data_IF_138123296662
#
_entry.id   IF_138123296662
#
_cell.length_a   1.000
_cell.length_b   1.000
_cell.length_c   1.000
_cell.angle_alpha   90.00
_cell.angle_beta   90.00
_cell.angle_gamma   90.00
#
_symmetry.space_group_name_H-M   'P 1'
#
loop_
_entity.id
_entity.type
_entity.pdbx_description
1 polymer ?
#
# COMPACT_ATOMS: atom_id res chain seq x y z
N UNK A 1 15.00 47.39 -8.39
CA UNK A 1 13.65 47.51 -9.00
C UNK A 1 12.98 48.67 -7.55
N UNK A 2 13.15 48.13 -6.61
CA UNK A 2 12.22 48.97 -5.42
C UNK A 2 12.43 50.09 -5.12
N UNK A 3 13.69 50.92 -5.26
CA UNK A 3 14.27 52.00 -5.49
C UNK A 3 13.49 52.90 -6.91
N UNK A 4 13.52 52.09 -7.65
CA UNK A 4 13.49 52.56 -8.96
C UNK A 4 11.98 53.10 -8.90
N UNK A 5 11.27 52.50 -8.40
CA UNK A 5 9.73 51.85 -8.11
C UNK A 5 8.70 53.43 -6.98
N UNK A 6 10.42 53.22 -5.91
CA UNK A 6 10.20 54.47 -5.35
C UNK A 6 10.04 55.70 -5.66
N UNK A 7 11.59 55.62 -6.75
CA UNK A 7 11.61 57.48 -7.32
C UNK A 7 10.20 57.76 -8.31
N UNK A 8 9.93 57.00 -8.78
CA UNK A 8 9.26 57.14 -9.98
C UNK A 8 7.31 57.26 -9.23
N UNK A 9 7.41 56.61 -7.74
CA UNK A 9 6.19 56.76 -6.95
C UNK A 9 6.14 58.41 -6.32
N UNK A 10 7.27 59.24 -6.84
CA UNK A 10 7.61 60.49 -6.12
C UNK A 10 7.85 61.41 -7.17
N UNK A 11 8.07 60.84 -7.83
CA UNK A 11 8.67 61.91 -9.37
C UNK A 11 8.45 60.99 -11.10
N UNK A 12 7.28 60.82 -11.44
CA UNK A 12 6.84 59.78 -12.58
C UNK A 12 7.35 60.65 -13.57
N UNK A 13 7.93 61.62 -14.00
CA UNK A 13 8.80 61.89 -15.04
C UNK A 13 10.38 62.02 -14.87
N UNK A 14 11.29 61.62 -13.72
CA UNK A 14 12.58 61.68 -13.41
C UNK A 14 13.05 60.67 -14.59
N UNK A 15 12.30 59.81 -15.45
CA UNK A 15 13.20 58.63 -16.13
C UNK A 15 11.93 58.35 -17.69
N UNK A 16 12.59 58.35 -18.40
CA UNK A 16 11.49 57.61 -19.87
C UNK A 16 11.09 56.13 -19.78
N UNK A 17 10.14 56.06 -20.12
CA UNK A 17 9.30 54.91 -19.83
C UNK A 17 10.21 53.33 -20.41
N UNK A 18 10.90 53.77 -21.51
CA UNK A 18 12.08 53.08 -22.25
C UNK A 18 13.26 52.64 -20.88
N UNK A 19 13.80 53.33 -20.00
CA UNK A 19 14.87 53.49 -19.32
C UNK A 19 14.41 52.46 -18.18
N UNK A 20 12.97 52.73 -17.77
CA UNK A 20 12.16 51.90 -16.56
C UNK A 20 11.76 50.29 -17.24
N UNK A 21 11.41 50.07 -18.88
CA UNK A 21 11.30 48.84 -19.30
C UNK A 21 13.05 48.24 -19.06
N UNK A 22 13.53 48.70 -19.80
CA UNK A 22 15.32 48.02 -19.88
C UNK A 22 15.51 47.88 -18.10
N UNK A 23 15.64 48.49 -17.54
CA UNK A 23 15.90 48.34 -16.02
C UNK A 23 14.71 46.92 -15.28
N UNK A 24 13.41 47.08 -15.55
CA UNK A 24 12.82 45.56 -15.02
C UNK A 24 13.24 44.34 -15.83
N UNK A 25 13.75 44.56 -16.87
CA UNK A 25 14.00 43.42 -18.44
C UNK A 25 15.78 43.15 -17.41
N UNK A 26 16.42 43.80 -17.01
CA UNK A 26 17.54 43.53 -16.70
C UNK A 26 17.80 42.51 -15.17
N UNK A 27 16.37 42.97 -14.31
CA UNK A 27 15.92 42.82 -13.20
C UNK A 27 15.56 41.61 -13.40
N UNK A 28 14.67 41.16 -14.08
CA UNK A 28 14.33 39.61 -14.88
C UNK A 28 15.17 38.93 -15.01
N UNK A 29 16.19 39.45 -15.85
CA UNK A 29 16.99 37.92 -16.36
C UNK A 29 17.92 38.26 -14.93
N UNK A 30 18.65 38.82 -13.96
CA UNK A 30 19.13 38.69 -13.43
C UNK A 30 18.63 37.92 -12.45
N UNK A 31 17.20 38.09 -11.82
CA UNK A 31 16.40 37.02 -10.92
C UNK A 31 15.96 35.56 -11.82
N UNK A 32 15.66 35.67 -12.81
CA UNK A 32 15.83 34.23 -13.31
C UNK A 32 17.37 33.10 -13.65
N UNK A 33 18.43 34.27 -13.61
CA UNK A 33 19.60 33.87 -13.69
C UNK A 33 20.29 33.16 -11.78
N UNK A 34 19.69 34.12 -11.12
CA UNK A 34 19.24 33.56 -9.84
C UNK A 34 19.32 32.63 -9.52
N UNK A 35 17.86 32.38 -9.78
CA UNK A 35 16.89 31.27 -9.62
C UNK A 35 17.36 29.78 -10.32
N UNK A 36 18.06 29.98 -11.60
CA UNK A 36 18.66 28.56 -12.06
C UNK A 36 19.83 28.14 -10.85
N UNK A 37 20.45 29.35 -10.64
CA UNK A 37 21.95 29.04 -9.80
C UNK A 37 21.67 27.88 -8.97
N UNK A 38 20.66 28.77 -8.19
CA UNK A 38 19.93 28.12 -6.84
C UNK A 38 19.51 27.16 -7.08
N UNK A 39 18.89 26.66 -7.95
CA UNK A 39 18.53 25.31 -8.44
C UNK A 39 19.12 24.16 -8.79
N UNK A 40 20.09 24.78 -9.36
CA UNK A 40 21.42 24.14 -9.71
C UNK A 40 22.11 23.60 -8.14
N UNK A 41 22.94 24.72 -7.42
CA UNK A 41 22.85 24.15 -5.87
C UNK A 41 22.26 23.08 -5.35
N UNK A 42 21.16 23.66 -5.68
CA UNK A 42 20.32 22.47 -4.70
C UNK A 42 19.95 21.11 -5.02
N UNK A 43 20.71 20.81 -6.09
CA UNK A 43 20.93 19.43 -6.62
C UNK A 43 22.48 18.91 -6.26
N UNK A 44 22.65 19.72 -5.18
CA UNK A 44 24.04 19.00 -4.75
C UNK A 44 23.65 18.95 -3.27
N UNK A 45 22.19 19.54 -2.34
CA UNK A 45 21.72 18.60 -1.50
C UNK A 45 20.34 17.65 -1.68
N UNK A 46 21.28 16.41 -1.03
CA UNK A 46 19.78 15.52 -1.10
C UNK A 46 19.51 15.69 0.32
N UNK A 47 18.16 16.13 0.26
CA UNK A 47 17.27 16.02 1.35
C UNK A 47 16.10 14.91 1.05
N UNK A 48 15.74 14.29 2.11
CA UNK A 48 15.02 13.42 2.50
C UNK A 48 13.35 13.86 1.77
N UNK A 49 12.75 13.27 0.97
CA UNK A 49 11.48 13.89 0.61
C UNK A 49 10.04 13.47 1.44
N UNK A 50 10.15 12.42 2.63
CA UNK A 50 9.79 11.83 3.71
C UNK A 50 10.13 10.98 4.58
N UNK A 51 9.50 10.55 5.65
CA UNK A 51 9.86 10.42 6.71
C UNK A 51 10.25 8.61 6.47
N UNK A 52 11.62 8.28 7.09
CA UNK A 52 11.64 6.93 6.26
C UNK A 52 12.90 6.69 7.08
N UNK A 53 13.45 5.49 7.18
CA UNK A 53 14.86 4.39 7.60
C UNK A 53 15.78 4.86 6.12
N UNK A 54 17.27 5.18 6.08
CA UNK A 54 18.17 5.02 5.62
C UNK A 54 18.53 3.59 5.38
N UNK A 55 18.66 2.93 4.13
CA UNK A 55 19.92 2.14 4.29
C UNK A 55 21.07 2.33 4.36
N UNK A 56 21.95 1.67 4.85
CA UNK A 56 23.48 1.93 3.82
C UNK A 56 24.00 2.76 2.76
N UNK A 57 24.58 3.93 2.95
CA UNK A 57 25.30 4.37 2.20
C UNK A 57 26.48 3.27 1.41
N UNK A 58 26.18 3.16 -0.24
CA UNK A 58 26.69 2.57 -1.12
C UNK A 58 28.06 2.98 -1.54
N UNK A 59 28.02 4.03 -1.12
CA UNK A 59 29.60 5.34 -1.33
C UNK A 59 30.45 5.90 -0.34
N UNK A 60 31.54 5.86 -0.17
CA UNK A 60 32.63 6.10 0.82
C UNK A 60 32.59 7.76 0.44
N UNK A 61 32.86 8.64 1.96
CA UNK A 61 32.91 10.49 1.25
C UNK A 61 34.84 10.30 0.64
N UNK A 62 34.35 11.08 -0.24
CA UNK A 62 35.38 11.28 -1.40
C UNK A 62 35.39 10.39 -2.39
N UNK A 63 34.30 9.41 -2.60
CA UNK A 63 34.42 8.60 -3.99
C UNK A 63 33.48 9.42 -4.68
N UNK A 64 34.03 9.35 -6.38
CA UNK A 64 33.08 10.24 -7.56
C UNK A 64 31.99 9.65 -7.83
N UNK A 65 30.95 10.24 -7.88
CA UNK A 65 29.29 9.68 -8.00
C UNK A 65 29.05 10.74 -9.39
N UNK A 66 28.41 10.58 -10.13
CA UNK A 66 27.61 11.11 -11.56
C UNK A 66 25.74 10.80 -10.89
N UNK A 67 25.59 11.77 -11.33
CA UNK A 67 23.34 11.78 -11.31
C UNK A 67 23.17 10.66 -11.35
N UNK A 68 23.30 10.16 -11.39
CA UNK A 68 22.58 7.86 -12.01
C UNK A 68 22.92 6.99 -10.91
N UNK A 69 23.98 7.44 -9.89
CA UNK A 69 24.65 6.50 -9.07
C UNK A 69 23.41 6.42 -7.67
N UNK A 70 23.33 5.73 -7.45
CA UNK A 70 22.54 5.34 -6.17
C UNK A 70 23.11 5.12 -5.28
N UNK A 71 23.14 6.40 -4.09
CA UNK A 71 23.76 6.40 -3.04
C UNK A 71 23.04 5.70 -1.71
N UNK A 72 21.91 5.76 -1.96
CA UNK A 72 21.33 5.81 -0.11
C UNK A 72 19.36 5.05 -0.96
N UNK A 73 19.35 4.12 -0.43
CA UNK A 73 17.34 3.98 -0.34
C UNK A 73 16.45 4.48 1.41
N UNK A 74 15.88 5.52 0.91
CA UNK A 74 14.63 5.31 1.80
C UNK A 74 13.52 4.87 1.89
N UNK A 75 13.37 3.79 3.21
CA UNK A 75 12.63 3.31 3.18
C UNK A 75 11.02 3.59 3.90
N UNK A 76 9.64 3.93 3.80
CA UNK A 76 8.60 3.97 4.49
C UNK A 76 8.20 2.43 5.16
N UNK A 77 8.52 2.77 6.66
CA UNK A 77 7.94 1.48 7.56
C UNK A 77 6.75 1.49 7.89
N UNK A 78 6.18 2.62 8.12
CA UNK A 78 4.74 2.48 8.71
C UNK A 78 4.23 3.67 7.85
N UNK A 79 2.57 3.52 6.82
CA UNK A 79 2.52 2.10 6.66
C UNK A 79 3.21 1.06 5.83
N UNK A 80 3.43 -0.34 6.19
CA UNK A 80 3.54 -1.21 5.12
C UNK A 80 2.57 -1.74 3.96
N UNK A 81 3.43 -1.90 2.47
CA UNK A 81 2.30 -2.07 1.91
C UNK A 81 2.75 -3.75 1.44
N UNK A 82 1.22 -4.69 2.22
CA UNK A 82 1.57 -5.76 1.75
C UNK A 82 0.94 -6.52 0.08
N UNK A 83 1.61 -7.13 -0.59
CA UNK A 83 1.08 -7.16 -2.39
C UNK A 83 1.25 -8.76 -1.81
N UNK A 84 -0.03 -9.11 -2.41
CA UNK A 84 -0.16 -10.40 -2.69
C UNK A 84 -1.06 -10.80 -4.01
N UNK A 85 -1.98 -12.13 -4.23
CA UNK A 85 -2.59 -12.04 -5.88
C UNK A 85 -3.49 -13.38 -5.59
N UNK A 86 -4.88 -12.55 -5.59
CA UNK A 86 -5.93 -14.00 -5.29
C UNK A 86 -6.18 -14.70 -6.85
N UNK A 87 -6.90 -15.58 -6.71
CA UNK A 87 -7.60 -16.44 -7.58
C UNK A 87 -8.87 -15.41 -8.73
N UNK A 88 -9.54 -15.60 -10.22
CA UNK A 88 -10.05 -14.99 -10.68
C UNK A 88 -11.44 -15.12 -10.31
N UNK A 89 -11.58 -16.23 -9.37
CA UNK A 89 -12.87 -17.07 -8.68
C UNK A 89 -13.38 -16.14 -7.87
N UNK A 90 -12.50 -15.15 -7.13
CA UNK A 90 -12.26 -14.70 -5.82
C UNK A 90 -12.72 -13.16 -5.97
N UNK A 91 -12.05 -12.57 -7.59
CA UNK A 91 -12.30 -11.54 -7.81
C UNK A 91 -14.11 -10.75 -7.23
N UNK A 92 -14.99 -11.72 -7.55
CA UNK A 92 -16.23 -11.26 -7.41
C UNK A 92 -16.76 -11.11 -6.33
N UNK A 93 -16.05 -11.37 -4.77
CA UNK A 93 -16.11 -10.97 -3.56
C UNK A 93 -14.91 -10.14 -3.18
N UNK A 94 -14.37 -10.21 -3.74
CA UNK A 94 -12.96 -9.24 -3.61
C UNK A 94 -13.17 -7.23 -3.40
N UNK A 95 -13.33 -6.62 -2.38
CA UNK A 95 -13.50 -5.43 -1.98
C UNK A 95 -12.53 -4.74 -1.80
N UNK A 96 -12.53 -3.64 -2.19
CA UNK A 96 -11.80 -2.38 -1.19
C UNK A 96 -12.25 -2.18 -0.09
N UNK A 97 -11.15 -2.00 1.01
CA UNK A 97 -12.09 -1.62 2.67
C UNK A 97 -12.08 -3.44 3.18
N UNK A 98 -11.72 -4.20 2.25
CA UNK A 98 -11.66 -5.75 3.08
C UNK A 98 -10.67 -5.89 4.43
N UNK A 99 -10.83 -6.30 5.44
CA UNK A 99 -10.06 -6.99 6.65
C UNK A 99 -9.03 -7.77 6.07
N UNK A 100 -7.65 -7.72 5.94
CA UNK A 100 -6.34 -8.61 5.74
C UNK A 100 -5.98 -9.46 7.45
N UNK A 101 -5.85 -10.51 7.40
CA UNK A 101 -5.29 -11.05 8.63
C UNK A 101 -3.59 -11.55 7.89
N UNK A 102 -2.62 -10.67 8.80
CA UNK A 102 -1.04 -11.25 7.79
C UNK A 102 -0.39 -11.96 8.99
N UNK A 103 0.38 -12.54 9.12
CA UNK A 103 0.98 -14.21 9.48
C UNK A 103 2.58 -13.86 8.45
N UNK A 104 3.60 -13.59 9.34
CA UNK A 104 5.21 -13.74 8.87
C UNK A 104 5.45 -14.91 9.67
N UNK A 105 6.76 -15.65 9.13
CA UNK A 105 7.00 -16.77 9.57
C UNK A 105 8.08 -16.82 10.74
N UNK A 106 8.86 -14.92 10.37
CA UNK A 106 9.61 -14.45 11.75
C UNK A 106 8.90 -14.57 12.77
N UNK A 107 7.99 -13.85 12.57
CA UNK A 107 6.76 -14.18 14.35
C UNK A 107 5.80 -14.56 14.89
N UNK A 108 6.36 -15.75 14.73
CA UNK A 108 5.48 -17.29 14.99
C UNK A 108 4.85 -16.77 16.30
N UNK A 109 3.08 -16.55 15.73
CA UNK A 109 2.17 -16.34 16.93
C UNK A 109 1.58 -15.34 16.78
N UNK A 110 2.49 -14.42 15.93
CA UNK A 110 2.07 -12.70 16.02
C UNK A 110 0.63 -13.01 14.62
N UNK A 111 -0.40 -11.89 14.51
CA UNK A 111 -0.67 -11.51 13.39
C UNK A 111 -1.04 -10.59 13.37
N UNK A 112 -0.75 -9.91 12.15
CA UNK A 112 -0.90 -8.03 11.29
C UNK A 112 -2.06 -8.04 11.25
N UNK A 113 -2.68 -7.15 11.18
CA UNK A 113 -3.82 -6.71 10.45
C UNK A 113 -3.86 -5.31 9.51
N UNK A 114 -4.08 -5.66 8.41
CA UNK A 114 -4.43 -4.77 7.40
C UNK A 114 -5.62 -3.97 6.58
N UNK A 115 -5.84 -3.35 5.60
CA UNK A 115 -6.76 -3.31 5.25
C UNK A 115 -6.34 -3.46 3.45
N UNK A 116 -7.21 -3.79 2.62
CA UNK A 116 -7.14 -3.48 1.21
C UNK A 116 -7.42 -2.04 0.80
N UNK A 117 -6.67 -1.62 -0.14
CA UNK A 117 -6.82 -0.01 -0.70
C UNK A 117 -6.54 -0.30 -2.30
N UNK A 118 -5.89 -1.15 -2.60
CA UNK A 118 -5.89 -1.68 -4.08
C UNK A 118 -6.22 -3.39 -4.50
N UNK A 119 -6.66 -3.61 -5.65
CA UNK A 119 -7.69 -4.64 -6.37
C UNK A 119 -6.83 -4.43 -7.93
N UNK A 120 -6.00 -5.17 -8.68
CA UNK A 120 -5.82 -4.82 -9.69
C UNK A 120 -7.00 -5.17 -11.18
N UNK A 121 -7.00 -3.87 -11.83
CA UNK A 121 -8.32 -3.98 -13.05
C UNK A 121 -8.07 -5.07 -14.00
N UNK A 122 -7.49 -5.53 -14.01
CA UNK A 122 -6.96 -6.57 -15.08
C UNK A 122 -6.45 -7.94 -14.08
N UNK A 123 -6.33 -9.25 -14.82
CA UNK A 123 -6.24 -10.99 -14.81
C UNK A 123 -5.02 -10.50 -15.26
N UNK A 124 -3.72 -11.06 -14.56
CA UNK A 124 -2.07 -11.01 -15.30
C UNK A 124 -2.86 -12.78 -16.04
N UNK A 125 -2.20 -12.63 -17.38
CA UNK A 125 -2.85 -13.51 -18.50
C UNK A 125 -1.98 -15.12 -17.96
N UNK A 126 -0.89 -14.43 -17.79
CA UNK A 126 0.25 -15.95 -16.96
C UNK A 126 -0.03 -16.78 -16.33
N UNK A 127 -0.78 -16.29 -14.98
CA UNK A 127 -0.85 -16.68 -13.54
C UNK A 127 -2.17 -17.02 -13.49
N UNK A 128 -3.35 -16.40 -14.53
CA UNK A 128 -4.62 -16.20 -14.03
C UNK A 128 -5.21 -15.64 -12.49
N UNK A 129 -3.94 -14.82 -12.00
CA UNK A 129 -4.17 -14.11 -10.82
C UNK A 129 -4.78 -12.41 -10.90
N UNK A 130 -5.46 -11.97 -9.89
CA UNK A 130 -5.54 -10.80 -9.82
C UNK A 130 -4.67 -9.73 -8.45
N UNK A 131 -3.68 -9.00 -8.92
CA UNK A 131 -3.22 -8.34 -7.71
C UNK A 131 -3.59 -7.82 -6.75
N UNK A 132 -3.46 -7.80 -5.16
CA UNK A 132 -3.90 -7.08 -4.62
C UNK A 132 -2.93 -6.33 -3.26
N UNK A 133 -3.56 -5.52 -3.58
CA UNK A 133 -2.81 -4.34 -2.65
C UNK A 133 -3.30 -4.39 -0.95
N UNK A 134 -2.45 -4.29 0.40
CA UNK A 134 -3.20 -4.32 1.37
C UNK A 134 -2.17 -3.84 2.63
N UNK A 135 -2.80 -2.24 2.89
CA UNK A 135 -1.72 -1.38 3.78
C UNK A 135 -1.72 -1.89 5.70
N UNK A 136 -1.37 -2.24 6.12
CA UNK A 136 -0.87 -2.62 7.63
C UNK A 136 -0.48 -1.26 8.15
N UNK A 137 -0.80 -1.17 9.25
CA UNK A 137 0.28 -0.35 10.37
C UNK A 137 0.86 -1.30 11.08
N UNK A 138 2.62 -0.52 10.87
CA UNK A 138 3.55 -1.14 11.44
C UNK A 138 4.51 0.04 12.58
N UNK A 139 3.81 0.50 13.62
CA UNK A 139 4.23 1.53 14.19
C UNK A 139 5.64 1.11 14.79
N UNK A 140 5.78 -0.37 15.77
CA UNK A 140 7.15 -0.99 15.67
C UNK A 140 8.05 -1.29 15.01
N UNK A 141 7.93 -0.77 13.70
CA UNK A 141 8.53 -1.30 12.40
C UNK A 141 9.59 -2.38 12.37
N UNK A 142 8.49 -3.55 12.81
CA UNK A 142 8.76 -5.34 13.18
C UNK A 142 8.63 -5.70 11.40
N UNK A 143 7.68 -5.14 10.71
CA UNK A 143 7.65 -5.66 9.58
C UNK A 143 8.33 -4.81 8.45
N UNK A 144 9.29 -5.56 7.51
CA UNK A 144 10.22 -4.80 6.74
C UNK A 144 9.90 -5.36 5.36
N UNK A 145 10.79 -4.40 4.57
CA UNK A 145 10.18 -5.14 2.89
C UNK A 145 10.97 -6.35 2.26
N UNK A 146 10.48 -7.39 1.51
CA UNK A 146 11.35 -8.21 1.29
C UNK A 146 11.12 -9.51 2.14
N UNK A 147 10.13 -9.33 3.44
CA UNK A 147 9.34 -10.10 4.47
C UNK A 147 8.39 -11.28 3.44
N UNK A 148 8.44 -12.28 3.25
CA UNK A 148 7.44 -13.27 2.85
C UNK A 148 6.41 -13.66 4.42
N UNK A 149 4.96 -13.37 3.65
CA UNK A 149 3.97 -13.40 4.58
C UNK A 149 2.58 -14.19 3.92
N UNK A 150 2.33 -14.68 5.07
CA UNK A 150 0.62 -15.42 4.56
C UNK A 150 -0.80 -14.16 4.76
N UNK A 151 -1.31 -14.48 4.10
CA UNK A 151 -2.48 -13.27 4.15
C UNK A 151 -4.13 -14.31 3.83
N UNK A 152 -4.49 -13.98 4.61
CA UNK A 152 -5.99 -14.33 4.43
C UNK A 152 -7.50 -13.11 4.62
N UNK A 153 -7.56 -12.97 3.50
CA UNK A 153 -8.61 -12.26 3.56
C UNK A 153 -10.02 -12.04 3.74
N UNK A 154 -10.71 -11.66 4.70
CA UNK A 154 -11.92 -11.50 4.98
C UNK A 154 -12.87 -11.29 3.99
N UNK A 155 -13.49 -12.06 3.21
CA UNK A 155 -14.34 -11.82 1.56
C UNK A 155 -15.78 -11.48 2.18
N UNK A 156 -16.10 -11.95 3.60
CA UNK A 156 -17.73 -12.19 3.86
C UNK A 156 -17.54 -11.86 5.52
N UNK A 157 -17.96 -10.17 6.03
CA UNK A 157 -18.10 -10.00 7.57
C UNK A 157 -19.00 -10.93 8.51
N UNK A 158 -20.02 -11.11 7.53
CA UNK A 158 -21.59 -11.82 8.41
C UNK A 158 -21.79 -13.17 7.55
N UNK A 159 -21.24 -14.45 7.50
CA UNK A 159 -22.46 -15.37 7.09
C UNK A 159 -22.63 -16.10 8.60
N UNK A 160 -23.20 -16.07 9.63
CA UNK A 160 -23.76 -17.10 10.10
C UNK A 160 -23.72 -18.59 9.46
N UNK A 161 -22.97 -18.98 9.08
CA UNK A 161 -22.77 -20.57 8.82
C UNK A 161 -22.86 -21.43 9.59
N UNK A 162 -23.64 -22.19 9.31
CA UNK A 162 -23.69 -23.37 10.53
C UNK A 162 -22.73 -24.51 10.04
N UNK A 163 -21.51 -24.69 10.55
CA UNK A 163 -20.70 -25.46 10.45
C UNK A 163 -20.55 -26.75 11.59
N UNK A 164 -20.42 -27.83 10.73
CA UNK A 164 -20.33 -29.01 11.27
C UNK A 164 -18.88 -29.72 11.25
N UNK A 165 -18.53 -30.40 11.91
CA UNK A 165 -16.72 -30.87 12.33
C UNK A 165 -16.98 -32.22 11.39
N UNK A 166 -16.09 -32.56 10.94
CA UNK A 166 -15.89 -33.52 9.43
C UNK A 166 -16.05 -34.73 9.97
N UNK A 167 -15.44 -34.58 11.76
CA UNK A 167 -15.88 -36.30 12.11
C UNK A 167 -17.25 -36.63 12.40
N UNK A 168 -18.12 -35.37 12.26
CA UNK A 168 -19.74 -35.65 12.66
C UNK A 168 -20.52 -36.28 11.20
N UNK A 169 -19.64 -35.83 10.06
CA UNK A 169 -20.17 -36.42 9.04
C UNK A 169 -20.53 -37.88 8.73
N UNK A 170 -21.34 -38.66 8.44
CA UNK A 170 -21.73 -39.66 8.08
C UNK A 170 -21.88 -39.16 6.01
N UNK A 171 -20.95 -40.25 5.73
CA UNK A 171 -20.33 -40.54 4.38
C UNK A 171 -21.46 -41.98 3.95
N UNK A 172 -22.59 -41.90 3.52
CA UNK A 172 -23.44 -43.29 2.94
C UNK A 172 -23.79 -43.09 1.34
N UNK A 173 -23.42 -44.25 0.57
CA UNK A 173 -23.90 -43.99 -0.78
C UNK A 173 -22.96 -42.78 -1.56
N UNK A 174 -24.31 -41.94 -1.57
CA UNK A 174 -23.42 -39.82 -2.43
C UNK A 174 -24.41 -39.37 -1.62
N UNK A 175 -24.91 -39.73 -0.48
CA UNK A 175 -25.48 -38.87 0.76
C UNK A 175 -24.83 -38.63 1.86
N UNK A 176 -24.88 -37.25 2.31
CA UNK A 176 -24.19 -36.66 3.84
C UNK A 176 -25.09 -36.67 4.52
N UNK A 177 -24.46 -37.23 5.76
CA UNK A 177 -25.76 -37.11 6.42
C UNK A 177 -25.20 -36.75 8.54
N UNK A 178 -25.96 -36.28 8.99
CA UNK A 178 -25.56 -35.70 10.76
C UNK A 178 -26.25 -36.14 11.44
N UNK A 179 -26.49 -36.68 12.48
CA UNK A 179 -26.66 -37.11 13.53
C UNK A 179 -27.25 -35.80 14.39
N UNK A 180 -28.42 -35.54 14.77
CA UNK A 180 -29.07 -34.17 15.64
C UNK A 180 -29.42 -35.00 16.61
N UNK A 181 -29.10 -34.20 17.72
CA UNK A 181 -30.33 -34.53 19.19
C UNK A 181 -31.46 -33.54 19.13
N UNK A 182 -32.64 -34.00 19.29
CA UNK A 182 -33.30 -33.21 19.19
C UNK A 182 -34.67 -33.40 20.97
N UNK A 183 -34.00 -32.52 21.87
CA UNK A 183 -35.22 -33.51 23.06
C UNK A 183 -34.04 -34.64 23.75
N UNK A 184 -35.06 -35.51 23.81
CA UNK A 184 -34.73 -36.57 23.72
C UNK A 184 -34.69 -37.98 22.39
N UNK A 185 -34.83 -37.24 21.55
CA UNK A 185 -34.81 -37.71 20.17
C UNK A 185 -33.13 -38.02 19.59
N UNK A 186 -33.12 -38.69 19.21
CA UNK A 186 -32.03 -38.48 18.11
C UNK A 186 -32.55 -38.69 16.44
N UNK A 187 -32.26 -38.31 15.65
CA UNK A 187 -32.76 -37.75 14.04
C UNK A 187 -31.23 -38.14 13.44
N UNK A 188 -31.68 -38.79 12.23
CA UNK A 188 -30.14 -38.84 10.90
C UNK A 188 -30.88 -37.50 10.23
N UNK A 189 -30.41 -36.32 9.73
CA UNK A 189 -30.60 -35.52 8.57
C UNK A 189 -29.35 -35.23 7.29
N UNK A 190 -30.00 -35.59 6.52
CA UNK A 190 -29.27 -35.54 5.28
C UNK A 190 -29.08 -33.90 5.00
N UNK A 191 -27.79 -33.59 4.94
CA UNK A 191 -27.51 -32.49 4.65
C UNK A 191 -26.20 -31.94 3.33
N UNK A 192 -26.58 -30.97 2.59
CA UNK A 192 -25.23 -30.79 1.82
C UNK A 192 -24.14 -29.64 2.05
N UNK A 193 -23.41 -30.37 2.09
CA UNK A 193 -22.02 -29.76 2.15
C UNK A 193 -21.62 -28.70 1.47
N UNK A 194 -21.13 -27.83 1.86
CA UNK A 194 -20.36 -26.70 1.45
C UNK A 194 -18.79 -26.15 1.38
N UNK A 195 -18.45 -25.39 1.77
CA UNK A 195 -16.59 -25.05 1.42
C UNK A 195 -16.38 -25.47 3.03
N UNK A 196 -15.41 -26.46 2.82
CA UNK A 196 -14.07 -26.95 3.83
C UNK A 196 -13.86 -25.47 4.76
N UNK A 197 -13.84 -25.33 5.86
CA UNK A 197 -13.22 -24.77 6.55
C UNK A 197 -11.81 -25.40 7.78
N UNK A 198 -11.40 -24.53 8.43
CA UNK A 198 -10.61 -25.20 9.42
C UNK A 198 -10.47 -25.95 10.88
N UNK A 199 -12.60 -25.50 10.77
CA UNK A 199 -13.55 -26.02 11.88
C UNK A 199 -14.20 -27.13 11.31
N UNK A 200 -14.38 -26.95 10.17
CA UNK A 200 -15.26 -28.47 9.63
C UNK A 200 -15.91 -27.94 7.79
N UNK A 201 -16.97 -28.45 7.51
CA UNK A 201 -17.50 -28.47 6.62
C UNK A 201 -18.50 -27.44 6.83
N UNK A 202 -19.02 -26.31 6.20
CA UNK A 202 -20.56 -25.41 6.03
C UNK A 202 -21.22 -26.47 5.68
N UNK A 203 -22.40 -26.33 5.85
CA UNK A 203 -24.02 -26.73 6.02
C UNK A 203 -24.01 -26.01 4.57
N UNK A 204 -24.56 -26.68 3.91
CA UNK A 204 -25.89 -25.21 2.97
C UNK A 204 -27.31 -26.44 3.46
N UNK A 205 -28.23 -25.38 3.31
CA UNK A 205 -29.48 -26.14 3.34
C UNK A 205 -29.81 -26.50 1.80
#
# INVERSE_FOLDING_TARGET
LERVEALLKKQPDSMSQQDVEELKEQANLAQADFRQKEALMNNYLLVAPFDGQLTNFSKSVGARIDSSTPLVSLIKLDPVEVQYAIGQSDLGTAQLGQHVSIKVDAFNGDTFTGVVDYIAPAVDESSGRVEVHAHVTNPEHRLVPGMFAKVNQVTSEDSTQMVVSQNSVLAKDNDRSVWVVDGNKIEQRIIDLGANTNDGYVVVE
#
